data_IF_770797201160
#
_entry.id   IF_770797201160
#
_cell.length_a   1.000
_cell.length_b   1.000
_cell.length_c   1.000
_cell.angle_alpha   90.00
_cell.angle_beta   90.00
_cell.angle_gamma   90.00
#
_symmetry.space_group_name_H-M   'P 1'
#
loop_
_entity.id
_entity.type
_entity.pdbx_description
1 polymer ?
#
# COMPACT_ATOMS: atom_id res chain seq x y z
N UNK A 1 -0.30 -21.93 12.23
CA UNK A 1 0.03 -20.80 11.38
C UNK A 1 1.26 -19.99 11.58
N UNK A 2 2.05 -20.19 10.26
CA UNK A 2 3.65 -19.31 10.27
C UNK A 2 4.73 -20.33 11.19
N UNK A 3 4.52 -21.51 11.16
CA UNK A 3 5.18 -22.45 11.77
C UNK A 3 6.92 -22.05 11.54
N UNK A 4 7.52 -20.89 10.64
CA UNK A 4 8.83 -20.82 10.05
C UNK A 4 9.11 -19.06 10.44
N UNK A 5 8.47 -18.90 11.36
CA UNK A 5 8.24 -17.06 11.04
C UNK A 5 8.54 -16.97 12.55
N UNK A 6 9.57 -15.78 12.57
CA UNK A 6 9.68 -14.93 14.01
C UNK A 6 8.57 -14.54 14.52
N UNK A 7 8.11 -14.16 15.94
CA UNK A 7 7.60 -13.36 16.53
C UNK A 7 7.31 -11.76 15.98
N UNK A 8 8.49 -11.48 15.96
CA UNK A 8 8.81 -10.06 14.67
C UNK A 8 7.83 -9.75 13.53
N UNK A 9 8.24 -10.76 12.37
CA UNK A 9 7.93 -11.06 10.98
C UNK A 9 6.17 -11.62 11.31
N UNK A 10 5.42 -12.41 12.58
CA UNK A 10 4.00 -12.32 12.60
C UNK A 10 3.32 -11.40 12.37
N UNK A 11 2.41 -11.60 11.94
CA UNK A 11 1.25 -10.78 11.40
C UNK A 11 0.37 -10.24 12.35
N UNK A 12 0.83 -8.63 12.75
CA UNK A 12 0.28 -8.27 14.32
C UNK A 12 -1.02 -7.54 14.17
N UNK A 13 -1.57 -7.28 15.05
CA UNK A 13 -3.16 -6.55 15.04
C UNK A 13 -3.22 -5.43 13.61
N UNK A 14 -2.78 -4.42 13.46
CA UNK A 14 -2.19 -3.89 11.94
C UNK A 14 -1.95 -4.06 10.97
N UNK A 15 -2.50 -5.56 10.67
CA UNK A 15 -2.72 -6.46 9.46
C UNK A 15 -4.19 -6.27 8.93
N UNK A 16 -4.63 -7.20 10.22
CA UNK A 16 -6.02 -6.68 10.41
C UNK A 16 -6.57 -5.74 9.39
N UNK A 17 -5.82 -4.42 9.55
CA UNK A 17 -6.29 -3.02 9.14
C UNK A 17 -5.93 -3.13 7.49
N UNK A 18 -4.59 -2.91 7.75
CA UNK A 18 -4.39 -3.04 6.17
C UNK A 18 -4.64 -4.73 5.34
N UNK A 19 -5.23 -5.49 5.50
CA UNK A 19 -6.38 -6.72 4.69
C UNK A 19 -7.41 -5.59 4.71
N UNK A 20 -8.33 -5.48 5.44
CA UNK A 20 -9.24 -4.48 5.27
C UNK A 20 -9.41 -3.22 4.03
N UNK A 21 -8.65 -2.59 4.26
CA UNK A 21 -8.17 -1.50 3.24
C UNK A 21 -7.90 -1.86 1.84
N UNK A 22 -7.11 -3.11 1.79
CA UNK A 22 -7.09 -3.56 0.48
C UNK A 22 -8.31 -4.49 -0.02
N UNK A 23 -9.23 -5.49 0.90
CA UNK A 23 -10.47 -5.61 0.04
C UNK A 23 -10.82 -4.73 -0.09
N UNK A 24 -11.52 -3.26 0.42
CA UNK A 24 -12.28 -2.18 0.27
C UNK A 24 -11.46 -1.21 -1.14
N UNK A 25 -10.21 -1.31 -1.47
CA UNK A 25 -9.71 -0.92 -2.64
C UNK A 25 -10.48 -1.74 -3.69
N UNK A 26 -10.38 -3.01 -3.58
CA UNK A 26 -10.55 -4.25 -3.95
C UNK A 26 -12.00 -4.35 -4.76
N UNK A 27 -12.96 -4.06 -3.58
CA UNK A 27 -14.51 -3.74 -4.12
C UNK A 27 -14.91 -2.25 -4.55
N UNK A 28 -13.98 -1.21 -5.04
CA UNK A 28 -14.04 -0.12 -5.83
C UNK A 28 -14.58 0.78 -4.43
N UNK A 29 -14.54 0.47 -3.65
CA UNK A 29 -14.52 1.47 -2.18
C UNK A 29 -13.59 2.49 -1.66
N UNK A 30 -13.90 3.72 -1.24
CA UNK A 30 -12.18 4.65 -0.96
C UNK A 30 -12.65 4.26 0.84
N UNK A 31 -11.62 3.28 0.86
CA UNK A 31 -10.81 3.20 2.06
C UNK A 31 -10.44 4.55 3.48
N UNK A 32 -10.04 5.43 2.43
CA UNK A 32 -9.28 6.43 3.20
C UNK A 32 -10.37 6.79 4.67
N UNK A 33 -11.67 7.22 3.94
CA UNK A 33 -13.15 7.55 4.61
C UNK A 33 -12.98 6.58 5.90
N UNK A 34 -13.07 5.08 5.86
CA UNK A 34 -13.07 4.92 7.14
C UNK A 34 -11.68 4.43 8.24
N UNK A 35 -10.42 4.21 7.43
CA UNK A 35 -9.39 4.17 8.10
C UNK A 35 -8.96 5.21 9.19
N UNK A 36 -9.48 6.64 9.23
CA UNK A 36 -9.33 7.48 10.33
C UNK A 36 -7.87 7.91 10.11
N UNK A 37 -7.37 7.70 8.85
CA UNK A 37 -5.75 8.51 8.96
C UNK A 37 -5.77 9.75 8.28
N UNK A 38 -4.62 10.81 8.82
CA UNK A 38 -4.77 12.23 8.47
C UNK A 38 -4.16 12.40 6.80
N UNK A 39 -3.63 11.56 6.37
CA UNK A 39 -3.51 11.66 4.86
C UNK A 39 -4.00 10.57 4.42
N UNK A 40 -3.58 10.43 2.45
CA UNK A 40 -3.59 9.38 1.82
C UNK A 40 -2.32 8.75 1.81
N UNK A 41 -1.37 9.34 2.22
CA UNK A 41 0.09 8.25 2.11
C UNK A 41 -0.15 7.39 3.24
N UNK A 42 -0.73 7.71 4.24
CA UNK A 42 -0.36 6.92 5.41
C UNK A 42 -1.74 5.35 5.23
N UNK A 43 -2.85 5.70 4.24
CA UNK A 43 -3.51 4.83 3.76
C UNK A 43 -2.71 3.68 2.80
N UNK A 44 -2.17 4.78 2.11
CA UNK A 44 -1.32 4.36 0.49
C UNK A 44 -0.24 2.98 1.92
N UNK A 45 0.32 3.51 2.65
CA UNK A 45 1.16 2.66 3.38
C UNK A 45 0.82 0.69 3.73
N UNK A 46 -0.65 1.23 4.30
CA UNK A 46 -1.42 -0.01 4.54
C UNK A 46 -1.88 -1.12 3.29
N UNK A 47 -1.81 -0.55 2.63
CA UNK A 47 -2.28 -1.06 1.06
C UNK A 47 -1.32 -1.30 0.24
N UNK A 48 0.21 -1.26 0.56
CA UNK A 48 1.41 -1.73 -0.13
C UNK A 48 1.95 -3.25 0.39
N UNK A 49 2.20 -3.89 -0.41
CA UNK A 49 2.62 -5.68 -0.68
C UNK A 49 1.11 -6.67 -0.22
N UNK A 50 0.39 -6.06 -0.86
CA UNK A 50 -0.71 -7.03 -1.00
C UNK A 50 -0.16 -7.67 -2.44
N UNK A 51 -0.24 -9.05 -2.34
CA UNK A 51 0.36 -9.97 -3.57
C UNK A 51 0.19 -9.51 -5.17
N UNK A 52 -1.24 -8.97 -5.19
CA UNK A 52 -1.44 -8.04 -6.35
C UNK A 52 -0.67 -6.71 -6.83
N UNK A 53 -0.03 -7.33 -7.87
CA UNK A 53 0.53 -5.69 -8.65
C UNK A 53 -0.21 -5.43 -9.16
N UNK A 54 -0.25 -3.72 -8.56
CA UNK A 54 -0.54 -2.13 -8.84
C UNK A 54 0.16 -1.83 -9.33
N UNK A 55 -0.02 -1.02 -10.74
CA UNK A 55 0.66 -0.94 -11.86
C UNK A 55 -0.65 0.48 -11.37
N UNK A 56 0.67 1.70 -11.80
CA UNK A 56 0.12 3.52 -11.31
C UNK A 56 1.14 3.83 -12.27
N UNK A 57 -0.17 4.88 -13.47
CA UNK A 57 0.47 5.37 -14.66
C UNK A 57 1.34 6.63 -13.84
N UNK A 58 2.58 6.78 -14.17
CA UNK A 58 3.28 7.90 -14.15
C UNK A 58 3.37 8.60 -15.06
N UNK A 59 3.51 10.24 -15.47
CA UNK A 59 3.55 10.69 -15.68
C UNK A 59 5.29 11.44 -15.81
N UNK A 60 6.26 11.09 -16.42
CA UNK A 60 7.57 11.24 -16.50
C UNK A 60 7.98 12.84 -16.37
N UNK A 61 7.87 13.82 -15.49
CA UNK A 61 8.39 14.88 -15.21
C UNK A 61 9.98 15.72 -15.17
N UNK A 62 11.01 14.33 -15.16
CA UNK A 62 11.97 14.78 -14.63
C UNK A 62 12.82 14.90 -16.50
N UNK A 63 13.17 16.36 -16.53
CA UNK A 63 14.01 16.96 -17.60
C UNK A 63 15.16 16.08 -17.57
N UNK A 64 15.89 15.63 -18.32
CA UNK A 64 17.50 14.65 -18.38
C UNK A 64 17.91 15.53 -19.70
N UNK A 65 17.73 15.99 -20.40
CA UNK A 65 18.43 16.94 -21.38
C UNK A 65 19.81 17.70 -21.37
N UNK A 66 19.80 17.80 -20.28
CA UNK A 66 20.95 18.22 -19.76
C UNK A 66 22.44 17.14 -19.67
N UNK A 67 22.05 15.71 -19.37
CA UNK A 67 22.93 14.83 -19.13
C UNK A 67 23.09 14.15 -20.71
N UNK A 68 22.39 14.36 -21.37
CA UNK A 68 22.42 13.94 -23.16
C UNK A 68 23.22 14.29 -23.96
N UNK A 69 24.53 14.33 -23.95
CA UNK A 69 25.29 14.76 -24.76
C UNK A 69 25.16 13.93 -25.76
#
# INVERSE_FOLDING_TARGET
CYADWSDEEMPGFHEVRALSLHLYKKAGKDGQKIAGHSSEDMTKNYQKDHAEIVWSEAVPDLDISQFSN
#
